data_IF_177092221906
#
_entry.id   IF_177092221906
#
_cell.length_a   1.000
_cell.length_b   1.000
_cell.length_c   1.000
_cell.angle_alpha   90.00
_cell.angle_beta   90.00
_cell.angle_gamma   90.00
#
_symmetry.space_group_name_H-M   'P 1'
#
loop_
_entity.id
_entity.type
_entity.pdbx_description
1 polymer ?
#
# COMPACT_ATOMS: atom_id res chain seq x y z
N UNK A 1 -39.77 66.61 5.72
CA UNK A 1 -40.78 66.52 5.53
C UNK A 1 -41.75 65.03 5.91
N UNK A 2 -42.74 64.91 7.16
CA UNK A 2 -43.88 65.27 7.41
C UNK A 2 -44.72 64.19 6.31
N UNK A 3 -45.06 62.88 6.57
CA UNK A 3 -46.78 63.13 7.34
C UNK A 3 -47.35 61.54 7.48
N UNK A 4 -47.24 60.96 8.28
CA UNK A 4 -48.68 60.66 9.65
C UNK A 4 -49.73 60.39 8.72
N UNK A 5 -51.12 59.40 9.23
CA UNK A 5 -51.55 59.06 9.18
C UNK A 5 -52.06 57.67 9.38
N UNK A 6 -52.33 56.85 10.64
CA UNK A 6 -53.58 56.77 11.28
C UNK A 6 -54.67 55.86 10.82
N UNK A 7 -54.81 54.63 11.66
CA UNK A 7 -55.75 54.07 12.38
C UNK A 7 -56.99 53.55 11.44
N UNK A 8 -57.56 52.70 11.92
CA UNK A 8 -58.91 51.90 12.33
C UNK A 8 -59.10 50.57 12.83
N UNK A 9 -58.98 50.43 13.88
CA UNK A 9 -59.44 49.15 14.82
C UNK A 9 -60.80 48.55 14.27
N UNK A 10 -60.84 47.40 13.99
CA UNK A 10 -62.17 46.97 14.26
C UNK A 10 -62.32 45.62 14.71
N UNK A 11 -63.04 45.56 15.88
CA UNK A 11 -63.16 44.91 16.46
C UNK A 11 -64.28 43.65 16.50
N UNK A 12 -64.28 42.17 16.18
CA UNK A 12 -65.06 41.06 16.06
C UNK A 12 -64.31 40.24 17.36
N UNK A 13 -66.01 39.70 17.90
CA UNK A 13 -65.46 38.63 18.89
C UNK A 13 -65.59 37.07 18.55
N UNK A 14 -64.94 36.56 19.57
CA UNK A 14 -65.46 35.40 20.04
C UNK A 14 -65.71 33.62 19.22
N UNK A 15 -65.11 33.04 18.74
CA UNK A 15 -65.50 31.79 18.72
C UNK A 15 -64.43 30.85 19.30
N UNK A 16 -64.63 30.07 20.44
CA UNK A 16 -63.59 29.25 21.09
C UNK A 16 -63.53 27.76 20.04
N UNK A 17 -62.69 27.31 19.79
CA UNK A 17 -62.79 25.83 19.14
C UNK A 17 -61.15 25.55 19.62
N UNK A 18 -60.68 25.06 20.70
CA UNK A 18 -59.54 24.10 20.78
C UNK A 18 -59.26 23.10 19.61
N UNK A 19 -58.12 23.67 18.86
CA UNK A 19 -57.60 22.84 17.80
C UNK A 19 -56.24 22.23 18.99
N UNK A 20 -55.88 20.74 19.46
CA UNK A 20 -54.64 20.70 19.35
C UNK A 20 -54.10 19.94 18.41
N UNK A 21 -52.39 21.23 18.23
CA UNK A 21 -51.79 20.48 17.21
C UNK A 21 -51.46 18.41 18.09
N UNK A 22 -51.77 17.56 17.34
CA UNK A 22 -50.92 16.64 17.03
C UNK A 22 -49.18 16.71 16.60
N UNK A 23 -48.70 16.62 17.52
CA UNK A 23 -46.96 16.78 17.07
C UNK A 23 -46.94 15.20 16.79
N UNK A 24 -46.96 15.12 15.37
CA UNK A 24 -46.07 13.84 14.85
C UNK A 24 -44.53 13.82 15.14
N UNK A 25 -44.15 13.09 16.04
CA UNK A 25 -42.43 12.87 16.32
C UNK A 25 -42.17 12.07 15.61
N UNK A 26 -41.83 12.53 14.30
CA UNK A 26 -40.43 11.83 13.24
C UNK A 26 -39.46 11.07 13.98
N UNK A 27 -39.62 10.18 14.70
CA UNK A 27 -38.74 9.53 15.42
C UNK A 27 -37.63 8.71 13.83
N UNK A 28 -36.71 9.64 14.32
CA UNK A 28 -35.38 9.22 13.61
C UNK A 28 -34.95 7.47 13.93
N UNK A 29 -35.09 6.58 13.24
CA UNK A 29 -34.67 5.59 13.70
C UNK A 29 -33.27 5.54 13.44
N UNK A 30 -32.47 5.79 14.04
CA UNK A 30 -30.78 5.43 13.53
C UNK A 30 -31.24 3.81 13.73
N UNK A 31 -31.00 3.40 12.59
CA UNK A 31 -30.52 2.16 12.02
C UNK A 31 -28.97 1.86 12.51
N UNK A 32 -28.46 1.30 13.69
CA UNK A 32 -27.80 0.74 14.10
C UNK A 32 -27.56 -0.17 13.27
N UNK A 33 -26.45 0.01 11.64
CA UNK A 33 -26.23 -1.22 11.49
C UNK A 33 -25.18 -2.15 12.25
N UNK A 34 -25.47 -3.21 12.82
CA UNK A 34 -24.58 -4.10 13.37
C UNK A 34 -23.68 -4.59 12.63
N UNK A 35 -22.23 -4.35 12.47
CA UNK A 35 -20.96 -4.68 12.23
C UNK A 35 -21.29 -6.33 11.79
N UNK A 36 -20.74 -6.47 10.03
CA UNK A 36 -20.82 -7.82 9.64
C UNK A 36 -20.09 -8.51 10.45
N UNK A 37 -20.18 -9.33 11.02
CA UNK A 37 -19.16 -10.64 11.36
C UNK A 37 -17.95 -10.82 10.79
N UNK A 38 -17.12 -10.28 10.96
CA UNK A 38 -15.53 -10.45 10.64
C UNK A 38 -15.02 -11.95 10.94
N UNK A 39 -14.71 -12.54 9.63
CA UNK A 39 -14.22 -12.94 9.77
C UNK A 39 -12.62 -13.60 10.42
N UNK A 40 -12.52 -14.95 11.22
CA UNK A 40 -11.70 -14.79 11.90
C UNK A 40 -10.03 -15.23 11.10
N UNK A 41 -9.13 -14.55 12.04
CA UNK A 41 -7.94 -14.16 12.12
C UNK A 41 -6.74 -15.38 12.54
N UNK A 42 -5.70 -16.12 12.11
CA UNK A 42 -5.23 -16.92 12.37
C UNK A 42 -3.64 -16.13 13.43
N UNK A 43 -3.39 -16.17 14.39
CA UNK A 43 -2.32 -15.51 15.14
C UNK A 43 -1.25 -16.08 14.55
N UNK A 44 -0.06 -15.54 13.94
CA UNK A 44 0.98 -15.86 13.72
C UNK A 44 2.04 -15.09 14.40
N UNK A 45 2.97 -15.73 14.96
CA UNK A 45 4.41 -14.67 15.44
C UNK A 45 5.15 -13.96 14.93
N UNK A 46 5.78 -12.95 15.12
CA UNK A 46 6.80 -12.00 14.57
C UNK A 46 8.47 -13.27 14.94
N UNK A 47 9.16 -13.46 13.55
CA UNK A 47 10.67 -13.91 13.87
C UNK A 47 11.74 -12.81 14.21
N UNK A 48 11.14 -11.70 13.39
CA UNK A 48 12.21 -10.97 13.85
C UNK A 48 11.39 -9.44 13.63
N UNK A 49 12.30 -8.43 13.40
CA UNK A 49 12.05 -6.65 13.53
C UNK A 49 13.09 -5.81 13.24
N UNK A 50 12.50 -5.07 12.86
CA UNK A 50 14.26 -4.05 12.04
C UNK A 50 14.12 -2.99 13.78
N UNK A 51 15.21 -2.30 13.90
CA UNK A 51 15.15 -1.26 14.41
C UNK A 51 14.10 -0.12 13.93
N UNK A 52 13.69 0.44 14.86
CA UNK A 52 12.85 1.72 14.84
C UNK A 52 12.91 2.70 13.58
N UNK A 53 12.31 3.28 13.14
CA UNK A 53 12.40 4.63 11.66
C UNK A 53 12.81 5.67 13.10
N UNK A 54 13.29 6.78 12.60
CA UNK A 54 14.15 7.98 13.10
C UNK A 54 12.99 8.90 13.59
N UNK A 55 12.01 8.75 12.88
CA UNK A 55 10.91 9.90 13.16
C UNK A 55 9.91 8.87 14.25
N UNK A 56 10.40 9.64 15.68
CA UNK A 56 9.05 9.09 16.88
C UNK A 56 8.20 9.80 17.13
N UNK A 57 7.01 9.03 17.92
CA UNK A 57 5.74 9.52 18.03
C UNK A 57 4.82 10.28 16.93
N UNK A 58 5.21 9.69 16.14
CA UNK A 58 4.10 10.00 14.63
C UNK A 58 4.17 8.65 13.30
N UNK A 59 3.02 8.95 12.88
CA UNK A 59 2.87 7.90 11.60
C UNK A 59 3.82 7.84 10.25
N UNK A 60 4.79 7.33 10.80
CA UNK A 60 5.54 7.18 10.31
C UNK A 60 6.72 6.36 9.07
N UNK A 61 6.69 4.77 9.81
CA UNK A 61 6.85 3.72 9.21
C UNK A 61 5.84 3.39 8.13
N UNK A 62 6.27 3.06 6.90
CA UNK A 62 5.02 3.08 6.11
C UNK A 62 5.23 1.37 4.84
N UNK A 63 6.04 1.83 4.16
CA UNK A 63 6.43 0.35 3.07
C UNK A 63 7.25 -0.33 3.00
N UNK A 64 7.32 -1.72 2.82
CA UNK A 64 8.76 -2.21 2.72
C UNK A 64 8.89 -2.78 1.35
N UNK A 65 10.26 -2.91 1.28
CA UNK A 65 10.84 -3.74 0.19
C UNK A 65 11.70 -4.81 0.32
N UNK A 66 12.00 -6.14 -0.23
CA UNK A 66 12.58 -6.92 0.44
C UNK A 66 13.70 -6.87 -1.05
N UNK A 67 14.75 -7.30 -0.86
CA UNK A 67 15.76 -7.96 -2.23
C UNK A 67 16.24 -9.13 -1.65
N UNK A 68 16.31 -9.94 -2.27
CA UNK A 68 16.64 -11.44 -1.76
C UNK A 68 18.46 -11.68 -2.79
N UNK A 69 19.18 -12.13 -1.84
CA UNK A 69 20.41 -12.71 -1.96
C UNK A 69 20.64 -13.61 -2.58
N UNK A 70 20.17 -14.17 -3.62
CA UNK A 70 20.27 -15.58 -4.26
C UNK A 70 21.27 -16.54 -4.10
N UNK A 71 22.81 -15.85 -3.84
CA UNK A 71 23.94 -16.51 -3.94
C UNK A 71 24.36 -16.68 -2.06
N UNK A 72 24.27 -15.79 -1.37
CA UNK A 72 24.29 -15.47 -0.01
C UNK A 72 22.89 -15.47 0.82
N UNK A 73 21.95 -15.94 0.57
CA UNK A 73 20.78 -15.80 1.88
C UNK A 73 20.53 -15.00 2.69
N UNK A 74 21.31 -15.46 3.78
CA UNK A 74 21.70 -14.41 4.81
C UNK A 74 22.09 -12.99 4.22
N UNK A 75 22.42 -12.88 3.73
CA UNK A 75 23.32 -11.22 3.08
C UNK A 75 22.05 -10.46 2.21
N UNK A 76 20.34 -10.74 2.42
CA UNK A 76 19.73 -10.18 1.71
C UNK A 76 19.71 -8.82 2.67
N UNK A 77 18.74 -7.95 1.76
CA UNK A 77 18.18 -6.73 1.96
C UNK A 77 16.65 -6.28 2.65
N UNK A 78 16.97 -5.46 3.29
CA UNK A 78 15.00 -4.81 3.19
C UNK A 78 15.08 -3.46 3.24
N UNK A 79 13.88 -3.22 2.87
CA UNK A 79 13.68 -1.63 2.63
C UNK A 79 12.92 -1.17 3.51
N UNK A 80 12.77 0.04 4.31
CA UNK A 80 11.31 0.37 4.77
C UNK A 80 11.98 2.19 4.50
N UNK A 81 10.36 2.98 4.35
CA UNK A 81 9.93 4.04 4.31
C UNK A 81 10.09 4.39 5.68
N UNK A 82 10.36 5.84 5.68
CA UNK A 82 10.12 6.72 6.95
C UNK A 82 9.41 7.91 6.28
N UNK A 83 8.04 8.05 6.08
CA UNK A 83 7.25 8.57 5.09
C UNK A 83 7.06 10.32 5.41
N UNK A 84 7.98 10.48 6.47
CA UNK A 84 8.37 11.99 6.50
C UNK A 84 9.74 12.24 6.75
N UNK A 85 10.65 11.39 6.60
CA UNK A 85 12.25 11.39 6.22
C UNK A 85 13.15 10.88 5.41
N UNK A 86 12.81 9.33 4.78
CA UNK A 86 13.38 8.94 3.51
C UNK A 86 13.42 7.66 3.80
N UNK A 87 14.12 7.03 3.62
CA UNK A 87 14.16 5.53 2.90
C UNK A 87 15.81 4.84 3.91
N UNK A 88 15.07 3.74 4.74
CA UNK A 88 16.22 2.64 4.84
C UNK A 88 16.46 1.76 4.51
N UNK A 89 17.47 1.28 4.35
CA UNK A 89 18.03 -0.04 4.37
C UNK A 89 18.40 -1.32 5.53
N UNK A 90 18.29 -2.32 5.62
CA UNK A 90 18.15 -3.11 6.70
C UNK A 90 19.06 -4.54 6.50
N UNK A 91 19.72 -4.73 7.02
CA UNK A 91 19.98 -6.31 7.16
C UNK A 91 18.97 -7.27 7.43
N UNK A 92 19.02 -8.49 7.52
CA UNK A 92 17.36 -9.85 7.91
C UNK A 92 17.82 -9.45 9.42
N UNK A 93 18.95 -9.48 10.20
CA UNK A 93 19.22 -9.20 11.52
C UNK A 93 17.89 -7.32 11.94
N UNK A 94 17.73 -6.92 11.06
CA UNK A 94 17.32 -6.22 11.26
C UNK A 94 17.55 -4.27 11.82
N UNK A 95 18.92 -4.32 11.69
CA UNK A 95 19.82 -3.32 11.48
C UNK A 95 19.72 -2.37 10.82
N UNK A 96 19.78 -1.03 10.80
CA UNK A 96 19.86 -0.63 9.79
C UNK A 96 21.85 -0.85 9.34
N UNK A 97 21.40 -0.44 7.79
CA UNK A 97 22.56 -0.63 6.93
C UNK A 97 22.81 0.69 6.40
N UNK A 98 21.60 1.58 6.06
CA UNK A 98 22.11 2.62 5.54
C UNK A 98 20.48 3.75 5.72
N UNK A 99 20.72 4.91 5.58
CA UNK A 99 19.26 5.94 5.88
C UNK A 99 19.77 7.13 4.88
N UNK A 100 19.06 7.29 4.11
CA UNK A 100 19.06 8.55 3.12
C UNK A 100 17.99 9.08 3.17
N UNK A 101 18.29 10.20 3.79
CA UNK A 101 16.99 11.69 3.76
C UNK A 101 16.73 12.31 2.33
N UNK A 102 15.60 11.19 2.05
CA UNK A 102 15.35 11.56 0.84
C UNK A 102 13.81 12.13 0.66
N UNK A 103 13.23 12.94 1.72
CA UNK A 103 12.09 13.93 1.81
C UNK A 103 10.36 12.62 2.19
N UNK A 104 9.46 13.36 1.71
CA UNK A 104 8.42 12.50 2.03
C UNK A 104 8.07 11.37 1.46
N UNK A 105 8.78 9.76 1.09
CA UNK A 105 8.21 8.96 0.33
C UNK A 105 7.83 7.81 1.26
N UNK A 106 6.67 7.88 0.38
CA UNK A 106 5.53 6.75 0.75
C UNK A 106 6.05 5.15 0.28
N UNK A 107 5.29 4.09 -0.73
CA UNK A 107 5.76 3.64 -0.97
C UNK A 107 6.80 3.20 -1.77
N UNK A 108 7.42 1.78 -1.32
CA UNK A 108 8.94 1.72 -2.35
C UNK A 108 8.80 -0.05 -2.71
N UNK A 109 9.51 0.14 -3.90
CA UNK A 109 9.48 -1.19 -4.76
C UNK A 109 10.97 -1.14 -5.20
N UNK A 110 11.66 -2.56 -5.66
CA UNK A 110 13.09 -2.42 -6.72
C UNK A 110 12.53 -3.79 -7.58
N UNK A 111 13.44 -3.32 -8.24
CA UNK A 111 13.74 -4.76 -9.35
C UNK A 111 15.89 -4.77 -10.07
N UNK A 112 15.49 -5.77 -9.88
CA UNK A 112 16.84 -6.07 -10.66
C UNK A 112 16.57 -5.89 -11.68
N UNK A 113 17.76 -5.06 -12.15
CA UNK A 113 17.78 -4.47 -13.85
C UNK A 113 18.72 -4.75 -14.62
N UNK A 114 19.07 -4.78 -16.06
CA UNK A 114 20.26 -4.69 -16.44
C UNK A 114 20.14 -3.67 -17.20
N UNK A 115 21.49 -2.47 -16.89
CA UNK A 115 21.64 -1.58 -17.83
C UNK A 115 22.43 -1.95 -19.57
N UNK A 116 22.98 -0.69 -19.80
CA UNK A 116 22.81 -0.61 -21.37
C UNK A 116 24.21 -1.27 -21.13
N UNK A 117 24.93 -1.32 -20.54
CA UNK A 117 26.34 -1.84 -19.92
C UNK A 117 26.25 -3.44 -20.52
N UNK A 118 25.25 -3.89 -20.04
CA UNK A 118 24.82 -5.23 -19.68
C UNK A 118 25.44 -5.79 -18.21
N UNK A 119 25.91 -4.64 -17.88
CA UNK A 119 25.98 -4.85 -15.90
C UNK A 119 24.31 -5.12 -15.41
N UNK A 120 24.36 -6.12 -14.42
CA UNK A 120 23.49 -5.82 -13.28
C UNK A 120 23.15 -4.98 -12.43
N UNK A 121 21.98 -4.34 -11.61
CA UNK A 121 22.10 -3.91 -10.75
C UNK A 121 20.71 -3.98 -10.52
N UNK A 122 20.30 -3.22 -9.24
CA UNK A 122 18.90 -3.03 -8.04
C UNK A 122 18.64 -2.08 -7.91
N UNK A 123 17.71 -1.12 -9.13
CA UNK A 123 16.83 -0.52 -9.18
C UNK A 123 16.17 -0.42 -7.67
N UNK A 124 15.95 1.01 -6.80
CA UNK A 124 15.00 1.08 -6.25
C UNK A 124 14.28 2.42 -6.55
N UNK A 125 13.03 2.22 -6.20
CA UNK A 125 12.31 3.56 -6.83
C UNK A 125 11.03 3.38 -5.36
N UNK A 126 10.78 4.78 -5.41
CA UNK A 126 9.45 5.05 -4.73
C UNK A 126 8.50 6.54 -5.05
N UNK A 127 7.42 6.61 -4.24
CA UNK A 127 6.95 7.65 -4.92
C UNK A 127 7.00 8.67 -3.54
N UNK A 128 7.40 9.96 -4.79
CA UNK A 128 7.46 10.90 -3.90
C UNK A 128 6.67 12.07 -3.57
N UNK A 129 5.88 11.96 -1.87
CA UNK A 129 5.11 13.11 -2.06
C UNK A 129 5.43 14.45 -1.63
N UNK A 130 6.52 15.19 -1.45
CA UNK A 130 7.36 15.88 -0.85
C UNK A 130 6.75 17.48 -1.33
N UNK A 131 6.41 17.36 -2.83
CA UNK A 131 5.60 18.19 -3.44
C UNK A 131 4.30 17.60 -4.36
N UNK A 132 2.88 17.93 -3.38
CA UNK A 132 1.73 17.51 -4.06
C UNK A 132 1.40 18.11 -5.67
N UNK A 133 1.83 19.23 -5.57
CA UNK A 133 1.68 20.31 -6.57
C UNK A 133 2.55 19.84 -8.48
N UNK A 134 4.00 18.55 -7.94
CA UNK A 134 4.82 18.11 -8.66
C UNK A 134 4.97 16.62 -8.44
N UNK A 135 4.21 15.68 -7.94
CA UNK A 135 4.58 14.17 -7.97
C UNK A 135 5.33 13.89 -8.47
N UNK A 136 6.53 13.12 -7.89
CA UNK A 136 7.79 12.27 -8.61
C UNK A 136 7.82 11.19 -7.94
N UNK A 137 9.30 10.30 -8.57
CA UNK A 137 9.32 8.98 -8.18
C UNK A 137 10.55 9.22 -8.09
N UNK A 138 11.28 9.48 -6.74
CA UNK A 138 12.58 8.84 -5.94
C UNK A 138 13.30 7.65 -6.72
N UNK A 139 14.17 8.03 -7.12
CA UNK A 139 14.94 6.67 -7.26
C UNK A 139 16.48 6.43 -6.59
N UNK A 140 17.01 5.40 -6.41
CA UNK A 140 18.22 5.21 -6.05
C UNK A 140 18.73 3.37 -6.57
N UNK A 141 19.85 3.73 -6.61
CA UNK A 141 21.08 2.42 -6.60
C UNK A 141 21.10 1.75 -5.12
N UNK A 142 20.99 0.44 -5.22
CA UNK A 142 20.96 -0.36 -3.70
C UNK A 142 22.01 -0.93 -4.27
N UNK A 143 23.77 -0.44 -3.72
CA UNK A 143 24.52 -1.46 -3.31
C UNK A 143 24.48 -2.93 -2.77
N UNK A 144 24.44 -3.63 -3.29
CA UNK A 144 24.22 -5.26 -2.77
C UNK A 144 25.22 -5.84 -1.45
N UNK A 145 25.82 -5.25 -2.19
CA UNK A 145 27.47 -6.10 -1.21
C UNK A 145 27.36 -4.69 0.27
N UNK A 146 27.03 -3.96 0.65
CA UNK A 146 27.09 -3.16 1.82
C UNK A 146 25.51 -2.63 1.97
N UNK A 147 24.72 -2.80 1.26
CA UNK A 147 23.52 -2.06 1.89
C UNK A 147 23.16 -0.95 1.54
N UNK A 148 23.86 -0.06 0.78
CA UNK A 148 23.95 1.37 0.53
C UNK A 148 23.02 1.63 -0.19
N UNK A 149 22.27 2.72 -0.11
CA UNK A 149 21.24 3.52 -1.05
C UNK A 149 22.16 5.01 -1.89
N UNK A 150 22.43 4.39 -2.82
CA UNK A 150 22.49 5.74 -3.85
C UNK A 150 21.96 6.32 -4.36
N UNK A 151 21.51 7.72 -4.28
CA UNK A 151 20.16 8.60 -4.40
C UNK A 151 20.71 9.10 -6.03
N UNK A 152 19.53 8.71 -6.78
CA UNK A 152 19.37 9.37 -8.50
C UNK A 152 18.88 10.90 -8.44
N UNK A 153 18.44 11.35 -7.26
CA UNK A 153 17.55 12.29 -7.62
C UNK A 153 16.06 11.36 -7.67
N UNK A 154 15.26 12.77 -7.82
CA UNK A 154 13.70 12.55 -8.14
C UNK A 154 13.27 12.79 -9.82
N UNK A 155 12.34 12.22 -10.53
CA UNK A 155 11.96 12.39 -11.62
C UNK A 155 10.20 12.98 -11.52
N UNK A 156 9.88 13.31 -12.04
CA UNK A 156 8.55 13.69 -12.81
C UNK A 156 8.31 12.61 -13.62
N UNK A 157 6.88 12.05 -13.53
CA UNK A 157 6.47 11.39 -14.60
C UNK A 157 5.44 11.78 -15.06
N UNK A 158 4.61 12.88 -14.83
CA UNK A 158 3.39 13.12 -15.21
C UNK A 158 3.79 13.85 -16.80
N UNK A 159 2.81 13.86 -17.58
CA UNK A 159 2.29 14.89 -19.02
C UNK A 159 2.09 15.94 -18.48
N UNK A 160 3.17 17.06 -19.11
CA UNK A 160 2.69 18.23 -19.07
C UNK A 160 0.98 18.69 -19.34
N UNK A 161 0.48 19.67 -17.96
CA UNK A 161 -0.90 19.69 -17.83
C UNK A 161 -1.70 18.61 -17.07
N UNK A 162 -1.23 17.69 -16.63
CA UNK A 162 -1.81 17.17 -16.06
C UNK A 162 -1.89 17.98 -14.16
N UNK A 163 -3.28 17.29 -13.36
CA UNK A 163 -3.74 18.02 -12.36
C UNK A 163 -2.88 17.31 -11.61
N UNK A 164 -2.44 18.29 -10.72
CA UNK A 164 -1.77 17.89 -9.36
C UNK A 164 -2.70 17.83 -8.24
N UNK A 165 -1.84 16.10 -7.75
CA UNK A 165 -2.05 15.27 -6.89
C UNK A 165 -1.32 14.74 -6.23
N UNK A 166 -1.34 13.91 -5.42
CA UNK A 166 -0.35 13.51 -4.79
C UNK A 166 0.21 12.54 -5.13
N UNK A 167 1.13 11.93 -5.24
CA UNK A 167 1.83 10.52 -5.54
C UNK A 167 2.12 9.49 -4.30
N UNK A 168 0.75 8.59 -3.71
CA UNK A 168 0.42 8.16 -2.65
C UNK A 168 0.97 6.74 -3.28
N UNK A 169 0.44 5.65 -3.36
CA UNK A 169 0.83 4.19 -3.51
C UNK A 169 2.37 4.19 -4.78
N UNK A 170 2.54 3.21 -4.53
CA UNK A 170 3.78 2.64 -5.79
C UNK A 170 3.98 1.29 -5.64
N UNK A 171 4.42 0.78 -7.11
CA UNK A 171 4.51 -0.57 -7.08
C UNK A 171 5.78 -0.60 -8.67
N UNK A 172 6.60 -1.78 -9.04
CA UNK A 172 7.20 -1.42 -9.94
C UNK A 172 6.64 -2.96 -10.48
N UNK A 173 6.93 -3.26 -12.04
CA UNK A 173 7.32 -4.07 -12.85
C UNK A 173 8.08 -4.30 -13.43
N UNK A 174 8.42 -5.25 -14.15
CA UNK A 174 9.70 -5.51 -15.27
C UNK A 174 9.71 -4.98 -16.40
N UNK A 175 10.79 -4.73 -17.15
CA UNK A 175 10.74 -4.03 -18.37
C UNK A 175 9.76 -4.82 -19.12
N UNK A 176 9.18 -4.10 -20.26
CA UNK A 176 8.26 -4.51 -21.33
C UNK A 176 8.73 -4.01 -22.60
N UNK A 177 9.78 -3.47 -22.59
CA UNK A 177 10.24 -2.66 -24.02
C UNK A 177 12.08 -2.49 -24.29
N UNK A 178 12.49 -3.25 -25.31
CA UNK A 178 13.64 -3.55 -25.12
C UNK A 178 15.07 -2.03 -24.37
N UNK A 179 14.21 -1.10 -24.54
CA UNK A 179 15.14 -0.17 -23.80
C UNK A 179 14.80 0.88 -22.56
N UNK A 180 14.16 -0.40 -21.89
CA UNK A 180 13.50 -0.28 -20.70
C UNK A 180 14.22 -0.90 -19.47
N UNK A 181 14.37 0.06 -18.30
CA UNK A 181 15.40 -0.95 -17.02
C UNK A 181 13.81 -1.68 -16.29
N UNK A 182 12.87 -0.89 -16.28
CA UNK A 182 11.90 -1.02 -15.21
C UNK A 182 10.33 -0.47 -15.62
N UNK A 183 9.14 -0.74 -14.99
CA UNK A 183 7.84 -0.37 -15.12
C UNK A 183 7.46 0.33 -13.30
N UNK A 184 7.31 1.20 -13.38
CA UNK A 184 6.97 2.09 -12.44
C UNK A 184 5.08 2.45 -12.65
N UNK A 185 4.50 2.08 -11.09
CA UNK A 185 2.60 2.34 -11.29
C UNK A 185 3.11 3.26 -9.77
N UNK A 186 2.45 4.77 -10.46
CA UNK A 186 2.50 5.38 -9.12
C UNK A 186 0.96 5.48 -8.66
N UNK A 187 0.02 5.18 -8.02
CA UNK A 187 -1.19 5.42 -7.75
C UNK A 187 -1.11 6.78 -7.05
N UNK A 188 -1.75 7.42 -8.02
CA UNK A 188 -2.37 8.90 -7.17
C UNK A 188 -2.87 9.02 -5.94
N UNK A 189 -3.42 9.85 -5.31
CA UNK A 189 -4.26 9.62 -4.10
C UNK A 189 -6.14 9.32 -4.48
N UNK A 190 -6.28 9.75 -5.71
CA UNK A 190 -7.18 10.38 -6.23
C UNK A 190 -7.72 8.44 -7.18
N UNK A 191 -7.05 7.62 -6.45
CA UNK A 191 -6.82 6.53 -7.22
C UNK A 191 -6.60 5.99 -8.74
N UNK A 192 -5.94 7.13 -9.51
CA UNK A 192 -5.47 7.17 -10.76
C UNK A 192 -4.10 6.40 -10.72
N UNK A 193 -3.84 5.82 -11.69
CA UNK A 193 -2.33 4.94 -11.50
C UNK A 193 -2.30 5.17 -12.64
N UNK A 194 -0.96 5.93 -12.89
CA UNK A 194 0.26 6.17 -13.95
C UNK A 194 1.01 4.73 -14.13
N UNK A 195 1.03 4.45 -15.29
CA UNK A 195 1.61 3.35 -15.41
C UNK A 195 3.03 4.58 -16.39
N UNK A 196 4.59 4.42 -15.66
CA UNK A 196 5.28 4.73 -16.29
C UNK A 196 6.48 3.31 -16.72
N UNK A 197 7.55 4.15 -18.31
CA UNK A 197 8.50 3.10 -18.18
C UNK A 197 9.59 3.91 -17.57
N UNK A 198 10.65 3.17 -16.85
CA UNK A 198 12.01 3.98 -16.41
C UNK A 198 13.33 3.27 -18.01
N UNK A 199 13.87 4.71 -18.10
CA UNK A 199 14.67 4.75 -19.28
C UNK A 199 16.36 5.35 -18.91
N UNK A 200 16.79 4.08 -19.15
CA UNK A 200 18.08 4.90 -18.80
C UNK A 200 18.40 5.70 -20.27
N UNK A 201 18.95 7.09 -19.91
CA UNK A 201 19.24 8.27 -21.12
C UNK A 201 20.01 9.10 -20.37
N UNK A 202 21.26 9.22 -21.09
CA UNK A 202 22.46 10.56 -21.08
C UNK A 202 22.72 10.43 -19.17
N UNK A 203 22.82 8.97 -19.18
CA UNK A 203 23.28 8.50 -17.94
C UNK A 203 22.80 8.98 -16.38
N UNK A 204 21.87 9.40 -16.95
CA UNK A 204 20.57 9.30 -15.75
C UNK A 204 19.37 8.51 -16.12
N UNK A 205 18.25 7.79 -15.70
CA UNK A 205 16.93 7.14 -15.21
C UNK A 205 16.07 8.21 -15.58
N UNK A 206 14.83 8.11 -16.43
CA UNK A 206 14.11 8.74 -16.53
C UNK A 206 12.68 8.45 -16.97
N UNK A 207 11.96 9.14 -16.34
CA UNK A 207 10.17 8.33 -16.02
C UNK A 207 9.37 8.89 -17.12
N UNK A 208 8.60 8.47 -17.78
CA UNK A 208 7.69 8.25 -19.10
C UNK A 208 6.53 8.34 -18.89
N UNK A 209 5.60 8.82 -18.86
CA UNK A 209 4.03 8.31 -18.99
C UNK A 209 3.96 7.56 -20.39
N UNK A 210 3.19 6.70 -19.66
CA UNK A 210 2.61 5.86 -21.02
C UNK A 210 0.37 5.61 -21.01
N UNK A 211 0.61 5.39 -20.07
CA UNK A 211 -1.20 4.78 -19.82
C UNK A 211 -1.64 5.38 -18.49
N UNK A 212 -2.67 5.09 -18.27
CA UNK A 212 -3.22 5.41 -16.69
C UNK A 212 -4.45 4.57 -16.67
N UNK A 213 -4.96 4.59 -15.36
CA UNK A 213 -6.12 4.06 -15.44
C UNK A 213 -6.67 4.08 -13.39
N UNK A 214 -8.35 4.38 -13.57
CA UNK A 214 -8.60 4.69 -12.20
C UNK A 214 -9.36 4.08 -12.00
N UNK A 215 -9.60 4.23 -10.83
CA UNK A 215 -10.41 3.52 -9.72
C UNK A 215 -11.37 4.57 -9.08
N UNK A 216 -12.12 4.32 -8.17
CA UNK A 216 -13.41 5.40 -7.92
C UNK A 216 -12.75 6.42 -6.89
N UNK A 217 -12.50 5.76 -6.55
CA UNK A 217 -11.52 6.49 -4.88
C UNK A 217 -10.66 6.37 -4.42
N UNK A 218 -10.14 6.91 -3.37
CA UNK A 218 -8.38 6.57 -2.48
C UNK A 218 -8.06 5.27 -2.91
N UNK A 219 -6.81 5.52 -3.40
CA UNK A 219 -5.98 4.05 -3.48
C UNK A 219 -4.88 4.10 -3.34
N UNK A 220 -3.96 2.96 -2.96
CA UNK A 220 -2.41 3.09 -2.12
C UNK A 220 -1.91 1.97 -2.80
N UNK A 221 -1.96 0.75 -2.15
CA UNK A 221 -1.54 -0.72 -2.15
C UNK A 221 -1.16 -1.33 -3.74
N UNK A 222 -0.13 -1.51 -4.30
CA UNK A 222 -0.08 -2.24 -5.37
C UNK A 222 0.80 -3.15 -5.46
N UNK A 223 0.76 -3.97 -6.51
CA UNK A 223 1.24 -5.12 -6.66
C UNK A 223 1.30 -5.71 -8.24
N UNK A 224 2.67 -5.83 -8.92
CA UNK A 224 2.89 -6.33 -9.85
C UNK A 224 3.00 -8.11 -10.11
N UNK A 225 2.20 -8.38 -11.07
CA UNK A 225 2.64 -10.19 -11.00
C UNK A 225 3.24 -10.02 -12.87
N UNK A 226 4.75 -10.12 -12.17
CA UNK A 226 5.28 -10.10 -14.00
C UNK A 226 4.78 -11.43 -14.88
N UNK A 227 4.77 -12.39 -13.56
CA UNK A 227 4.63 -13.63 -14.84
C UNK A 227 3.00 -13.79 -15.53
N UNK A 228 2.39 -13.04 -15.26
CA UNK A 228 0.74 -12.92 -15.33
C UNK A 228 0.94 -11.54 -16.90
N UNK A 229 1.66 -10.76 -15.86
CA UNK A 229 1.08 -9.29 -16.79
C UNK A 229 0.24 -8.63 -15.74
N UNK A 230 -0.18 -8.73 -14.37
CA UNK A 230 -1.51 -8.34 -13.86
C UNK A 230 -0.86 -7.42 -13.03
N UNK A 231 -1.62 -6.38 -13.03
CA UNK A 231 -1.21 -5.17 -11.95
C UNK A 231 -2.40 -5.35 -10.86
N UNK A 232 -2.43 -5.69 -9.49
CA UNK A 232 -3.27 -5.52 -8.69
C UNK A 232 -3.30 -4.51 -7.53
N UNK A 233 -4.71 -3.64 -7.81
CA UNK A 233 -4.55 -2.38 -6.28
C UNK A 233 -5.82 -2.34 -6.08
N UNK A 234 -4.87 -1.97 -4.32
CA UNK A 234 -6.17 -1.66 -3.40
C UNK A 234 -6.67 -0.76 -3.38
N UNK A 235 -8.27 -0.38 -3.39
CA UNK A 235 -9.22 0.68 -2.99
C UNK A 235 -9.98 0.45 -2.09
N UNK A 236 -9.14 1.55 -1.04
CA UNK A 236 -9.08 1.57 0.32
C UNK A 236 -10.53 0.85 0.93
N UNK A 237 -11.67 1.68 0.90
CA UNK A 237 -12.75 1.75 1.02
C UNK A 237 -13.51 0.58 0.66
N UNK A 238 -13.11 -0.05 -0.61
CA UNK A 238 -13.71 -0.63 -2.20
C UNK A 238 -13.56 -2.09 -2.00
N UNK A 239 -11.79 -2.33 -2.17
CA UNK A 239 -10.97 -3.78 -2.02
C UNK A 239 -9.95 -3.94 -3.40
N UNK A 240 -10.33 -5.12 -3.76
CA UNK A 240 -8.62 -5.16 -4.64
C UNK A 240 -9.13 -4.88 -6.30
N UNK A 241 -8.41 -4.62 -6.98
CA UNK A 241 -8.95 -4.17 -8.01
C UNK A 241 -7.55 -5.73 -9.08
N UNK A 242 -8.03 -6.10 -10.48
CA UNK A 242 -7.05 -6.65 -11.22
C UNK A 242 -6.96 -5.59 -12.54
N UNK A 243 -5.73 -5.46 -13.06
CA UNK A 243 -5.39 -4.86 -14.51
C UNK A 243 -4.52 -5.85 -15.34
N UNK A 244 -5.33 -5.89 -16.82
CA UNK A 244 -4.57 -6.96 -17.21
C UNK A 244 -3.47 -5.71 -17.88
N UNK A 245 -1.99 -5.95 -17.83
CA UNK A 245 -0.71 -4.94 -18.66
C UNK A 245 -0.89 -5.27 -19.79
N UNK A 246 -1.01 -6.23 -21.06
CA UNK A 246 -1.11 -6.56 -21.98
C UNK A 246 -1.97 -5.96 -22.71
N UNK A 247 -3.45 -5.73 -22.11
CA UNK A 247 -4.43 -4.96 -22.83
C UNK A 247 -3.56 -3.33 -23.80
N UNK A 248 -4.36 -3.01 -24.76
CA UNK A 248 -4.29 -2.02 -25.16
C UNK A 248 -4.39 -1.03 -24.59
N UNK A 249 -6.25 -1.10 -23.59
CA UNK A 249 -6.47 0.16 -22.75
C UNK A 249 -6.11 -0.73 -21.55
N UNK A 250 -6.31 -0.29 -20.58
CA UNK A 250 -6.34 -0.75 -19.36
C UNK A 250 -7.67 -0.41 -18.53
N UNK A 251 -7.95 -1.75 -17.74
CA UNK A 251 -9.50 -1.71 -16.84
C UNK A 251 -8.97 -2.28 -15.97
N UNK A 252 -9.66 -1.84 -14.86
CA UNK A 252 -9.94 -2.57 -13.67
C UNK A 252 -10.90 -3.28 -13.42
N UNK A 253 -10.81 -4.49 -12.91
CA UNK A 253 -11.99 -5.38 -12.63
C UNK A 253 -11.73 -5.75 -11.43
N UNK A 254 -12.88 -5.74 -10.59
CA UNK A 254 -12.85 -6.68 -8.97
C UNK A 254 -12.09 -7.73 -9.04
N UNK A 255 -11.16 -8.21 -8.05
CA UNK A 255 -10.76 -9.49 -7.42
C UNK A 255 -11.37 -10.04 -6.40
N UNK A 256 -11.46 -9.05 -5.29
CA UNK A 256 -12.08 -9.01 -3.58
C UNK A 256 -12.89 -7.56 -3.40
N UNK A 257 -13.50 -7.62 -2.70
CA UNK A 257 -14.39 -6.51 -2.14
C UNK A 257 -14.59 -6.38 -0.53
N UNK A 258 -14.70 -5.39 0.05
CA UNK A 258 -14.69 -5.21 1.45
C UNK A 258 -16.04 -6.00 1.78
N UNK A 259 -15.71 -6.26 2.94
CA UNK A 259 -17.05 -7.26 3.47
C UNK A 259 -16.64 -8.50 3.74
N UNK A 260 -17.58 -9.59 4.73
CA UNK A 260 -17.02 -10.34 5.27
C UNK A 260 -16.86 -11.75 4.39
N UNK A 261 -17.65 -11.54 3.10
CA UNK A 261 -17.52 -12.44 2.14
C UNK A 261 -16.01 -12.99 1.15
N UNK A 262 -15.45 -11.70 1.54
CA UNK A 262 -13.64 -11.83 1.04
C UNK A 262 -12.87 -11.70 2.28
N UNK A 263 -13.25 -11.54 3.53
CA UNK A 263 -12.40 -11.45 4.33
C UNK A 263 -11.70 -9.99 4.53
N UNK A 264 -12.49 -8.90 4.13
CA UNK A 264 -11.85 -7.61 4.09
C UNK A 264 -12.59 -6.55 4.60
N UNK A 265 -11.49 -6.07 5.42
CA UNK A 265 -11.85 -4.86 6.29
C UNK A 265 -11.91 -3.76 5.62
N UNK A 266 -12.39 -2.12 5.63
CA UNK A 266 -12.33 -1.11 5.24
C UNK A 266 -11.25 -0.52 5.97
N UNK A 267 -10.25 0.06 4.80
CA UNK A 267 -9.09 0.27 5.26
C UNK A 267 -8.03 -1.01 4.58
N UNK A 268 -8.15 -0.89 3.27
CA UNK A 268 -7.80 -2.24 2.25
C UNK A 268 -6.00 -1.63 1.90
N UNK A 269 -5.21 -1.28 2.84
CA UNK A 269 -3.94 -0.51 2.19
C UNK A 269 -2.73 -1.94 1.37
N UNK A 270 -1.25 -2.24 1.53
CA UNK A 270 -0.44 -2.59 0.93
C UNK A 270 -1.29 -3.85 0.52
N UNK A 271 -0.40 -4.08 -0.77
CA UNK A 271 -0.62 -5.78 -1.30
C UNK A 271 0.48 -6.54 -1.73
N UNK A 272 0.50 -7.75 -1.16
CA UNK A 272 1.82 -8.64 -1.63
C UNK A 272 1.68 -9.64 -2.28
N UNK A 273 2.86 -10.25 -3.30
CA UNK A 273 2.59 -11.02 -4.26
C UNK A 273 3.55 -12.57 -3.76
N UNK A 274 2.89 -13.16 -2.79
CA UNK A 274 3.70 -14.57 -2.75
C UNK A 274 3.78 -15.41 -3.75
N UNK A 275 4.83 -15.68 -5.22
CA UNK A 275 4.74 -17.01 -6.15
C UNK A 275 5.36 -17.85 -6.29
N UNK A 276 5.63 -18.91 -5.76
CA UNK A 276 6.08 -19.73 -5.88
C UNK A 276 6.43 -20.30 -7.20
N UNK A 277 7.67 -21.11 -7.49
CA UNK A 277 8.58 -21.16 -8.55
C UNK A 277 7.44 -22.44 -8.87
N UNK A 278 6.79 -23.10 -8.45
CA UNK A 278 5.93 -24.36 -8.71
C UNK A 278 4.44 -23.60 -9.50
N UNK A 279 4.22 -22.44 -9.62
CA UNK A 279 3.54 -21.61 -10.23
C UNK A 279 2.16 -20.89 -9.54
N UNK A 280 2.01 -21.25 -8.43
CA UNK A 280 0.94 -21.24 -7.42
C UNK A 280 1.40 -19.74 -6.58
N UNK A 281 0.55 -18.74 -6.78
CA UNK A 281 0.45 -17.56 -5.93
C UNK A 281 -0.51 -17.32 -5.12
N UNK A 282 -0.50 -16.11 -4.05
CA UNK A 282 -1.34 -15.73 -3.36
C UNK A 282 -1.09 -14.53 -3.46
N UNK A 283 -1.71 -13.96 -3.14
CA UNK A 283 -1.97 -12.14 -3.05
C UNK A 283 -2.56 -12.24 -1.86
N UNK A 284 -1.63 -11.46 -0.80
CA UNK A 284 -2.10 -10.79 0.44
C UNK A 284 -2.16 -9.12 0.52
N UNK A 285 -3.09 -9.23 1.17
CA UNK A 285 -3.81 -7.47 1.70
C UNK A 285 -4.00 -7.35 3.18
N UNK A 286 -3.46 -6.40 3.28
CA UNK A 286 -3.77 -5.44 4.79
C UNK A 286 -5.13 -5.26 4.99
N UNK A 287 -5.88 -5.74 5.62
CA UNK A 287 -7.25 -5.01 6.15
C UNK A 287 -7.26 -4.59 7.27
N UNK A 288 -6.29 -3.18 7.09
CA UNK A 288 -5.87 -2.30 8.63
C UNK A 288 -7.15 -1.86 9.20
N UNK A 289 -8.55 -1.86 8.88
CA UNK A 289 -9.43 -1.39 10.12
C UNK A 289 -9.83 -2.51 10.80
N UNK A 290 -9.13 -3.91 10.98
CA UNK A 290 -9.08 -5.01 11.74
C UNK A 290 -7.59 -5.56 12.22
N UNK A 291 -6.28 -5.22 11.74
CA UNK A 291 -5.12 -5.13 11.97
C UNK A 291 -4.96 -6.52 11.47
N UNK A 292 -5.29 -7.03 10.37
CA UNK A 292 -5.34 -8.35 9.96
C UNK A 292 -5.28 -8.11 8.33
N UNK A 293 -4.28 -10.03 8.00
CA UNK A 293 -4.42 -9.94 6.49
C UNK A 293 -4.51 -11.16 5.76
N UNK A 294 -5.83 -10.64 4.63
CA UNK A 294 -6.45 -11.62 4.05
C UNK A 294 -5.55 -12.24 2.90
N UNK A 295 -5.81 -13.58 2.79
CA UNK A 295 -4.66 -14.44 1.56
C UNK A 295 -5.78 -14.80 0.37
N UNK A 296 -5.45 -14.27 -1.19
CA UNK A 296 -6.18 -14.65 -1.68
C UNK A 296 -5.59 -15.65 -2.61
N UNK A 297 -6.03 -16.96 -3.09
CA UNK A 297 -5.15 -17.79 -4.18
C UNK A 297 -5.88 -16.77 -5.53
N UNK A 298 -4.44 -16.99 -6.59
CA UNK A 298 -4.71 -16.60 -7.81
C UNK A 298 -4.41 -17.57 -8.85
N UNK A 299 -5.00 -17.26 -9.76
CA UNK A 299 -5.77 -16.25 -10.53
C UNK A 299 -7.24 -15.79 -9.99
N UNK A 300 -8.21 -16.89 -9.35
CA UNK A 300 -9.68 -16.80 -9.28
C UNK A 300 -9.75 -15.84 -8.07
N UNK A 301 -8.85 -15.39 -7.45
CA UNK A 301 -8.88 -14.63 -6.21
C UNK A 301 -9.99 -15.03 -4.74
N UNK A 302 -9.80 -15.99 -4.71
CA UNK A 302 -10.75 -16.62 -3.70
C UNK A 302 -9.82 -16.71 -2.49
N UNK A 303 -10.42 -16.33 -1.21
CA UNK A 303 -9.99 -15.67 0.16
C UNK A 303 -9.16 -17.40 0.67
N UNK A 304 -8.20 -17.90 0.82
CA UNK A 304 -7.76 -18.87 1.23
C UNK A 304 -7.66 -18.92 2.94
N UNK A 305 -7.43 -17.55 3.21
CA UNK A 305 -7.76 -17.62 4.96
C UNK A 305 -7.12 -16.19 5.15
N UNK A 306 -7.26 -15.91 6.50
CA UNK A 306 -6.84 -14.75 7.26
C UNK A 306 -5.89 -15.04 8.03
N UNK A 307 -4.82 -14.24 8.31
CA UNK A 307 -4.27 -14.04 9.49
C UNK A 307 -3.69 -12.73 10.06
N UNK A 308 -3.01 -12.56 11.46
CA UNK A 308 -2.62 -11.19 12.06
C UNK A 308 -0.97 -11.85 12.67
N UNK A 309 0.03 -10.56 12.56
CA UNK A 309 0.86 -10.83 13.22
C UNK A 309 0.43 -10.32 14.62
N UNK A 310 0.66 -11.54 15.13
CA UNK A 310 0.27 -11.67 16.70
C UNK A 310 1.11 -12.70 17.85
N UNK A 311 1.26 -12.16 19.16
CA UNK A 311 1.51 -13.12 20.21
C UNK A 311 3.23 -13.40 19.94
N UNK A 312 4.27 -14.01 20.71
CA UNK A 312 5.32 -13.87 20.76
C UNK A 312 6.16 -13.33 21.70
N UNK A 313 7.26 -12.79 21.27
CA UNK A 313 8.17 -12.00 21.85
C UNK A 313 8.43 -10.47 21.73
N UNK A 314 8.23 -10.07 20.46
CA UNK A 314 8.64 -9.55 19.63
C UNK A 314 7.03 -8.50 19.55
N UNK A 315 6.12 -8.80 19.65
CA UNK A 315 4.46 -8.29 20.00
C UNK A 315 4.07 -8.49 18.34
N UNK A 316 3.06 -7.93 18.22
CA UNK A 316 2.39 -7.63 16.62
C UNK A 316 2.68 -6.93 15.92
N UNK A 317 1.58 -6.58 15.16
CA UNK A 317 1.31 -5.42 13.97
C UNK A 317 -0.49 -4.76 14.06
N UNK A 318 -0.08 -3.66 14.03
CA UNK A 318 -1.33 -3.16 14.38
C UNK A 318 -1.56 -1.72 12.96
N UNK A 319 -2.43 -1.43 12.05
CA UNK A 319 -3.10 -0.53 11.43
C UNK A 319 -2.10 -0.75 10.30
N UNK A 320 -1.89 -1.66 9.58
CA UNK A 320 -0.23 -1.86 8.87
C UNK A 320 -0.86 -1.30 7.59
N UNK A 321 0.21 -0.24 7.14
CA UNK A 321 -0.16 0.29 5.61
C UNK A 321 0.69 -0.72 4.69
N UNK A 322 1.75 -0.80 4.46
CA UNK A 322 2.34 -1.36 3.87
C UNK A 322 2.90 -2.70 4.43
N UNK A 323 2.68 -4.12 3.15
CA UNK A 323 3.51 -5.07 3.48
C UNK A 323 4.41 -5.66 1.97
N UNK A 324 5.18 -6.52 2.37
CA UNK A 324 5.66 -7.55 0.99
C UNK A 324 6.08 -8.65 1.50
N UNK A 325 6.12 -9.76 0.57
CA UNK A 325 6.32 -10.85 0.88
C UNK A 325 7.26 -11.77 -0.33
N UNK A 326 8.66 -12.09 0.26
CA UNK A 326 9.65 -12.81 -0.67
C UNK A 326 9.57 -13.94 -0.27
N UNK A 327 9.56 -14.90 -1.39
CA UNK A 327 9.80 -16.46 -1.51
C UNK A 327 11.46 -17.22 -1.73
N UNK A 328 11.43 -18.19 -0.73
CA UNK A 328 12.38 -19.01 -1.38
C UNK A 328 13.60 -19.05 -0.08
N UNK A 329 14.67 -19.12 -0.04
CA UNK A 329 15.66 -19.53 1.20
C UNK A 329 16.27 -18.20 1.42
N UNK A 330 16.37 -17.53 2.73
CA UNK A 330 16.71 -16.47 3.61
C UNK A 330 17.47 -16.52 4.87
N UNK A 331 17.83 -17.89 4.93
CA UNK A 331 18.90 -18.44 5.84
C UNK A 331 17.74 -19.19 6.85
N UNK A 332 18.08 -19.76 7.89
CA UNK A 332 17.67 -20.64 9.04
C UNK A 332 16.51 -20.08 9.53
N UNK A 333 16.17 -18.92 9.38
CA UNK A 333 15.24 -18.47 10.30
C UNK A 333 14.08 -18.39 9.03
N UNK A 334 14.28 -18.24 7.91
CA UNK A 334 13.58 -17.72 7.03
C UNK A 334 13.86 -18.71 5.60
N UNK A 335 13.80 -19.97 5.58
CA UNK A 335 14.12 -20.87 4.27
C UNK A 335 13.02 -21.24 3.34
N UNK A 336 11.79 -21.06 4.09
CA UNK A 336 10.52 -20.83 2.83
C UNK A 336 10.15 -19.31 2.24
N UNK A 337 10.74 -18.70 3.15
CA UNK A 337 11.06 -16.68 1.96
C UNK A 337 10.34 -15.77 3.95
N UNK A 338 10.14 -14.78 3.48
CA UNK A 338 9.69 -13.99 4.37
C UNK A 338 8.53 -12.66 4.20
N UNK A 339 7.72 -12.82 4.90
CA UNK A 339 6.50 -11.72 4.72
C UNK A 339 7.20 -10.43 5.99
N UNK A 340 6.75 -8.63 5.34
CA UNK A 340 7.54 -8.02 5.84
C UNK A 340 6.08 -7.39 6.25
N UNK A 341 5.52 -6.82 7.32
CA UNK A 341 4.69 -5.46 7.67
C UNK A 341 4.87 -4.77 8.69
N UNK A 342 4.46 -3.16 8.31
CA UNK A 342 4.70 -2.38 8.92
C UNK A 342 3.99 -2.72 10.33
N UNK A 343 4.67 -2.13 11.15
CA UNK A 343 3.77 -2.13 12.83
C UNK A 343 3.17 -0.23 13.03
N UNK A 344 2.28 -0.17 12.81
CA UNK A 344 1.54 1.21 13.19
C UNK A 344 1.87 1.58 15.21
N UNK A 345 1.71 0.72 15.77
CA UNK A 345 1.67 0.64 17.03
C UNK A 345 2.81 0.14 18.04
N UNK A 346 4.32 0.24 17.90
CA UNK A 346 5.15 -0.28 17.97
C UNK A 346 5.66 0.23 19.50
N UNK A 347 4.74 1.29 20.48
CA UNK A 347 5.12 1.85 21.76
C UNK A 347 5.85 1.16 22.41
N UNK A 348 6.64 1.51 23.66
CA UNK A 348 7.23 2.76 23.56
C UNK A 348 8.09 3.35 22.53
N UNK A 349 8.39 2.51 21.14
CA UNK A 349 9.62 2.86 20.45
C UNK A 349 8.51 3.56 18.81
N UNK A 350 9.20 4.54 18.44
CA UNK A 350 8.93 4.75 16.97
C UNK A 350 8.77 3.28 15.93
N UNK A 351 7.82 3.87 14.96
CA UNK A 351 7.05 2.66 13.96
C UNK A 351 8.34 1.74 13.28
N UNK A 352 8.09 0.47 13.23
CA UNK A 352 9.10 -0.23 12.77
C UNK A 352 8.08 -1.58 11.65
N UNK A 353 9.14 -2.73 11.35
CA UNK A 353 8.88 -3.67 10.43
C UNK A 353 9.20 -5.11 11.44
N UNK A 354 7.89 -6.11 11.31
CA UNK A 354 8.14 -6.51 11.81
C UNK A 354 8.36 -8.24 10.68
N UNK A 355 8.98 -9.17 10.07
CA UNK A 355 9.23 -10.18 9.95
C UNK A 355 8.88 -11.42 10.24
N UNK A 356 8.07 -11.91 9.32
CA UNK A 356 7.31 -13.59 9.49
C UNK A 356 8.01 -14.24 8.55
N UNK A 357 8.03 -15.56 8.86
CA UNK A 357 8.38 -16.56 8.50
C UNK A 357 7.32 -16.93 7.67
N UNK A 358 7.22 -17.56 6.10
CA UNK A 358 6.48 -17.56 4.96
C UNK A 358 5.70 -18.86 5.54
N UNK A 359 6.67 -19.68 5.74
CA UNK A 359 6.48 -20.82 6.35
C UNK A 359 5.67 -20.89 7.54
N UNK A 360 5.26 -20.40 8.31
CA UNK A 360 4.72 -20.14 9.36
C UNK A 360 2.88 -19.96 9.06
N UNK A 361 3.01 -18.65 8.50
CA UNK A 361 2.21 -18.08 7.72
C UNK A 361 1.40 -19.40 6.97
N UNK A 362 2.03 -20.15 5.80
CA UNK A 362 1.60 -21.61 4.90
C UNK A 362 1.00 -22.62 5.96
N UNK A 363 2.08 -22.68 7.09
CA UNK A 363 1.37 -23.79 7.88
C UNK A 363 -0.14 -23.53 9.14
N UNK A 364 -0.31 -22.06 8.90
CA UNK A 364 -1.42 -21.70 9.57
C UNK A 364 -2.43 -21.62 8.81
N UNK A 365 -2.50 -21.33 7.84
CA UNK A 365 -3.51 -21.01 6.69
C UNK A 365 -3.95 -22.13 6.15
N UNK A 366 -2.85 -23.22 5.71
CA UNK A 366 -2.87 -24.69 5.02
C UNK A 366 -3.23 -24.56 3.38
N UNK A 367 -2.38 -23.76 3.52
CA UNK A 367 -1.08 -23.32 1.84
C UNK A 367 -0.63 -23.99 0.90
N UNK A 368 -1.25 -25.66 0.74
CA UNK A 368 -0.57 -26.27 -0.08
C UNK A 368 -0.30 -26.32 -1.11
#
# INVERSE_FOLDING_TARGET
MKRFLTSAAVLVKQGSGALLPALLLAGCATVSETPAPRLPALDVPATGETQPVGTANDDAADDPAIWRNRADPAASLLLGTDKKAGLYAYGLDGKVRDFVAAGRLNNVDLREVTLASGQGAVLVAASDRSDEAEPRIALFWLDTASGKLLSLGTQGFLASGHRAMEAYGFCMGSARGADELARAYVVMKDGTVVESALREADGAIRAEALREVKVATQAEGCVVDDATGTLYLAEEDVGIWQVALDAQVLEARALAKVGAADGLVDDVEGLALARGEDGRAWLLASSQGDSAYATFTLPDGKLAGRFRVEGGALGGTSETDGIEVALGDFGPDYPGGIFMAQDGDNAPHAQNFKLVSWDAIRAALKLD
#
